data_IF_520638373417
#
_entry.id   IF_520638373417
#
_cell.length_a   1.000
_cell.length_b   1.000
_cell.length_c   1.000
_cell.angle_alpha   90.00
_cell.angle_beta   90.00
_cell.angle_gamma   90.00
#
_symmetry.space_group_name_H-M   'P 1'
#
loop_
_entity.id
_entity.type
_entity.pdbx_description
1 polymer ?
#
# COMPACT_ATOMS: atom_id res chain seq x y z
N UNK A 1 -12.86 8.26 -0.31
CA UNK A 1 -13.51 7.77 -0.86
C UNK A 1 -13.89 5.93 -0.98
N UNK A 2 -12.68 5.11 -1.23
CA UNK A 2 -12.96 3.48 -0.77
C UNK A 2 -12.66 3.66 1.48
N UNK A 3 -12.50 4.81 1.29
CA UNK A 3 -12.48 4.80 3.02
C UNK A 3 -13.71 5.31 4.22
N UNK A 4 -14.61 5.96 3.08
CA UNK A 4 -15.98 5.77 3.57
C UNK A 4 -17.18 4.68 3.65
N UNK A 5 -16.28 3.35 2.48
CA UNK A 5 -17.48 2.27 2.53
C UNK A 5 -16.74 0.82 3.35
N UNK A 6 -15.30 1.46 4.47
CA UNK A 6 -14.78 0.49 5.26
C UNK A 6 -15.26 0.78 6.44
N UNK A 7 -16.22 0.47 6.48
CA UNK A 7 -17.72 0.79 7.77
C UNK A 7 -18.49 -0.54 8.35
N UNK A 8 -18.55 -0.53 9.45
CA UNK A 8 -19.60 -2.04 9.58
C UNK A 8 -20.76 -1.70 9.27
N UNK A 9 -21.61 -1.30 8.83
CA UNK A 9 -23.50 -0.79 8.28
C UNK A 9 -22.51 -1.29 6.83
N UNK A 10 -21.82 -0.76 6.01
CA UNK A 10 -21.54 -1.28 4.86
C UNK A 10 -21.40 -2.41 4.57
N UNK A 11 -20.63 -3.37 5.50
CA UNK A 11 -20.73 -5.32 5.56
C UNK A 11 -21.24 -5.57 5.91
N UNK A 12 -22.49 -4.92 6.71
CA UNK A 12 -23.57 -5.88 6.89
C UNK A 12 -24.47 -6.23 5.96
N UNK A 13 -24.08 -5.34 4.97
CA UNK A 13 -25.41 -5.12 3.84
C UNK A 13 -24.79 -5.98 2.61
N UNK A 14 -25.51 -6.93 1.92
CA UNK A 14 -25.23 -7.38 0.62
C UNK A 14 -24.81 -5.92 -0.45
N UNK A 15 -25.47 -5.44 -0.91
CA UNK A 15 -25.10 -4.18 -1.87
C UNK A 15 -24.04 -3.31 -1.11
N UNK A 16 -24.09 -3.32 -0.22
CA UNK A 16 -22.92 -2.74 0.77
C UNK A 16 -21.68 -3.54 0.37
N UNK A 17 -21.52 -4.93 0.24
CA UNK A 17 -20.13 -5.38 0.75
C UNK A 17 -19.97 -5.51 -1.07
N UNK A 18 -21.13 -5.53 -2.19
CA UNK A 18 -21.03 -5.89 -3.49
C UNK A 18 -20.11 -4.03 -3.79
N UNK A 19 -20.58 -3.02 -2.84
CA UNK A 19 -19.66 -1.44 -3.70
C UNK A 19 -18.46 -1.47 -3.34
N UNK A 20 -18.25 -1.92 -1.99
CA UNK A 20 -16.41 -2.00 -1.47
C UNK A 20 -15.65 -3.03 -2.24
N UNK A 21 -16.66 -4.18 -2.70
CA UNK A 21 -15.43 -5.03 -3.24
C UNK A 21 -15.42 -4.17 -4.86
N UNK A 22 -16.09 -3.63 -5.20
CA UNK A 22 -15.67 -3.10 -6.90
C UNK A 22 -14.79 -2.41 -6.63
N UNK A 23 -15.02 -1.15 -5.43
CA UNK A 23 -14.15 -0.24 -5.56
C UNK A 23 -12.69 -0.29 -5.51
N UNK A 24 -12.15 -1.38 -4.93
CA UNK A 24 -11.21 -2.40 -4.03
C UNK A 24 -10.23 -3.16 -5.65
N UNK A 25 -11.40 -3.55 -5.94
CA UNK A 25 -10.92 -4.30 -8.10
C UNK A 25 -10.21 -2.52 -8.33
N UNK A 26 -11.01 -2.00 -8.45
CA UNK A 26 -10.60 -0.68 -9.40
C UNK A 26 -9.50 -0.01 -8.66
N UNK A 27 -9.29 0.18 -7.27
CA UNK A 27 -8.19 0.66 -6.60
C UNK A 27 -7.29 -0.16 -7.68
N UNK A 28 -7.16 -1.95 -6.80
CA UNK A 28 -5.96 -2.83 -7.35
C UNK A 28 -6.07 -2.35 -8.80
N UNK A 29 -6.90 -2.56 -9.59
CA UNK A 29 -6.33 -2.78 -11.28
C UNK A 29 -5.62 -0.98 -11.86
N UNK A 30 -6.34 -0.02 -11.05
CA UNK A 30 -5.01 0.81 -11.17
C UNK A 30 -3.57 1.19 -10.33
N UNK A 31 -3.58 0.62 -9.64
CA UNK A 31 -2.62 1.03 -8.28
C UNK A 31 -0.66 -0.04 -9.15
N UNK A 32 -1.14 -1.43 -9.49
CA UNK A 32 -0.72 -2.05 -9.94
C UNK A 32 -0.09 -1.40 -11.38
N UNK A 33 -0.41 -0.50 -12.63
CA UNK A 33 0.49 -0.12 -13.49
C UNK A 33 0.74 1.50 -12.64
N UNK A 34 0.23 1.58 -11.82
CA UNK A 34 1.01 3.01 -11.39
C UNK A 34 2.19 2.80 -10.31
N UNK A 35 2.20 1.89 -9.73
CA UNK A 35 3.86 1.54 -9.34
C UNK A 35 4.62 0.84 -10.10
N UNK A 36 4.41 0.64 -11.20
CA UNK A 36 5.14 -0.33 -11.75
C UNK A 36 5.70 0.55 -13.53
N UNK A 37 5.08 1.73 -13.11
CA UNK A 37 5.05 3.05 -13.99
C UNK A 37 6.37 4.13 -12.64
N UNK A 38 6.10 4.09 -11.68
CA UNK A 38 7.20 4.49 -10.66
C UNK A 38 8.60 3.56 -10.77
N UNK A 39 8.66 2.85 -11.03
CA UNK A 39 9.86 1.84 -10.85
C UNK A 39 10.49 2.16 -12.25
N UNK A 40 9.43 1.79 -13.61
CA UNK A 40 10.44 1.79 -15.13
C UNK A 40 10.50 2.85 -15.73
N UNK A 41 9.64 3.99 -15.31
CA UNK A 41 9.56 5.45 -15.79
C UNK A 41 9.67 6.36 -15.29
N UNK A 42 9.50 6.61 -14.28
CA UNK A 42 9.64 8.01 -13.34
C UNK A 42 10.89 7.92 -12.49
N UNK A 43 11.39 6.90 -11.64
CA UNK A 43 12.45 6.77 -10.38
C UNK A 43 13.83 6.40 -11.53
N UNK A 44 13.39 6.29 -12.24
CA UNK A 44 14.91 6.27 -13.70
C UNK A 44 15.13 7.40 -14.29
N UNK A 45 14.28 8.20 -14.19
CA UNK A 45 14.25 9.24 -15.05
C UNK A 45 14.76 10.96 -14.13
N UNK A 46 13.91 10.19 -12.80
CA UNK A 46 13.86 11.08 -11.50
C UNK A 46 15.51 10.88 -10.89
N UNK A 47 16.63 9.56 -11.22
CA UNK A 47 17.84 9.66 -10.67
C UNK A 47 18.94 10.03 -12.03
N UNK A 48 18.22 10.85 -13.77
CA UNK A 48 19.27 11.16 -14.29
C UNK A 48 18.96 12.60 -13.92
N UNK A 49 18.08 13.42 -13.48
CA UNK A 49 18.06 14.96 -13.46
C UNK A 49 18.52 15.42 -11.82
N UNK A 50 18.74 14.64 -10.55
CA UNK A 50 18.52 14.64 -9.37
C UNK A 50 20.24 14.56 -8.83
N UNK A 51 20.75 15.21 -8.15
CA UNK A 51 22.48 14.94 -8.39
C UNK A 51 22.35 13.28 -7.01
N UNK A 52 23.34 12.56 -6.96
CA UNK A 52 23.09 11.26 -5.99
C UNK A 52 22.85 11.73 -4.46
N UNK A 53 23.36 13.03 -4.26
CA UNK A 53 23.50 13.64 -2.55
C UNK A 53 22.34 13.87 -2.30
N UNK A 54 21.69 14.92 -3.17
CA UNK A 54 19.93 15.11 -3.04
C UNK A 54 19.24 14.12 -3.21
N UNK A 55 19.42 12.92 -4.04
CA UNK A 55 18.61 11.71 -4.19
C UNK A 55 18.33 11.18 -2.74
N UNK A 56 19.68 11.05 -2.18
CA UNK A 56 19.88 10.58 -0.61
C UNK A 56 19.01 11.41 0.28
N UNK A 57 19.26 12.38 0.01
CA UNK A 57 19.19 13.38 1.23
C UNK A 57 17.35 13.71 1.10
N UNK A 58 16.64 13.30 0.12
CA UNK A 58 15.21 13.45 -0.05
C UNK A 58 14.45 11.72 0.34
N UNK A 59 16.02 10.41 0.18
CA UNK A 59 15.19 9.22 0.39
C UNK A 59 15.38 9.86 2.40
N UNK A 60 16.48 10.23 2.74
CA UNK A 60 16.87 10.37 4.91
C UNK A 60 15.60 11.42 4.73
N UNK A 61 14.84 12.25 3.97
CA UNK A 61 13.84 13.31 4.47
C UNK A 61 12.39 12.05 4.59
N UNK A 62 12.27 11.52 3.34
CA UNK A 62 11.19 10.73 3.34
C UNK A 62 11.39 10.01 4.68
N UNK A 63 12.34 9.01 4.89
CA UNK A 63 11.80 8.11 5.87
C UNK A 63 11.79 9.37 7.26
N UNK A 64 12.17 10.15 8.01
CA UNK A 64 11.74 11.02 8.95
C UNK A 64 10.58 11.07 8.75
N UNK A 65 9.94 11.81 7.14
CA UNK A 65 8.50 11.99 7.24
C UNK A 65 7.47 10.77 7.38
N UNK A 66 7.78 9.51 7.15
CA UNK A 66 7.11 8.51 7.69
C UNK A 66 7.16 7.62 9.20
N UNK A 67 8.46 8.21 9.62
CA UNK A 67 8.40 8.12 11.27
C UNK A 67 7.46 9.20 11.81
N UNK A 68 7.49 10.50 11.50
CA UNK A 68 6.59 11.55 12.19
C UNK A 68 5.43 11.18 11.68
N UNK A 69 5.11 10.98 10.81
CA UNK A 69 3.51 10.28 10.53
C UNK A 69 2.96 9.43 11.42
N UNK A 70 3.87 7.99 11.67
CA UNK A 70 3.61 6.96 12.60
C UNK A 70 3.57 7.14 13.51
N UNK A 71 4.33 8.46 14.30
CA UNK A 71 5.11 8.51 15.32
C UNK A 71 4.11 8.42 16.69
N UNK A 72 1.96 8.99 16.34
CA UNK A 72 1.72 8.64 17.19
C UNK A 72 0.86 7.65 17.45
N UNK A 73 1.15 6.37 16.61
CA UNK A 73 1.06 5.08 16.76
C UNK A 73 1.27 4.30 17.91
N UNK A 74 0.76 3.33 18.48
CA UNK A 74 1.43 2.36 19.28
C UNK A 74 2.99 1.67 19.10
N UNK A 75 2.87 1.69 18.21
CA UNK A 75 4.08 0.75 17.66
C UNK A 75 4.48 1.46 16.41
N UNK A 76 4.39 2.51 15.85
CA UNK A 76 4.84 3.37 14.80
C UNK A 76 4.47 2.39 13.59
N UNK A 77 5.40 3.01 12.05
CA UNK A 77 5.11 2.11 11.14
C UNK A 77 5.12 0.76 11.07
N UNK A 78 5.84 0.08 12.02
CA UNK A 78 6.12 -1.56 11.70
C UNK A 78 4.96 -2.11 12.30
N UNK A 79 4.44 -1.36 13.63
CA UNK A 79 3.45 -2.03 13.84
C UNK A 79 1.59 -1.85 13.21
N UNK A 80 2.14 -0.99 11.88
CA UNK A 80 1.11 -1.38 11.08
C UNK A 80 1.28 -2.10 10.17
N UNK A 81 2.42 -2.53 9.80
CA UNK A 81 2.98 -3.74 8.51
C UNK A 81 2.56 -4.89 9.73
N UNK A 82 3.00 -4.93 10.82
CA UNK A 82 2.43 -6.12 11.77
C UNK A 82 1.24 -6.28 11.47
N UNK A 83 -0.02 -5.30 11.62
CA UNK A 83 -1.28 -5.64 11.51
C UNK A 83 -2.11 -5.95 10.35
N UNK A 84 -1.28 -5.15 9.40
CA UNK A 84 -1.20 -5.66 8.17
C UNK A 84 -1.22 -7.24 7.31
N UNK A 85 -0.36 -8.06 7.90
CA UNK A 85 0.26 -9.06 7.89
C UNK A 85 -0.58 -10.12 8.94
N UNK A 86 -0.77 -9.42 9.93
CA UNK A 86 -2.21 -10.17 10.72
C UNK A 86 -3.33 -10.48 10.00
N UNK A 87 -4.15 -9.40 9.80
CA UNK A 87 -4.85 -9.80 8.60
C UNK A 87 -4.89 -10.66 7.35
N UNK A 88 -3.56 -10.65 6.64
CA UNK A 88 -3.28 -11.28 5.58
C UNK A 88 -3.46 -12.74 6.16
N UNK A 89 -2.77 -12.80 7.03
CA UNK A 89 -3.03 -14.21 7.94
C UNK A 89 -4.51 -14.67 8.14
N UNK A 90 -5.21 -13.88 8.41
CA UNK A 90 -6.48 -14.45 8.63
C UNK A 90 -7.55 -14.52 7.33
N UNK A 91 -7.19 -13.92 6.78
CA UNK A 91 -7.58 -13.95 5.46
C UNK A 91 -6.92 -15.12 4.41
N UNK A 92 -5.66 -15.52 4.88
CA UNK A 92 -5.34 -16.73 4.39
C UNK A 92 -4.36 -16.30 3.29
N UNK A 93 -4.13 -14.83 2.46
CA UNK A 93 -3.24 -14.51 1.63
C UNK A 93 -2.09 -13.91 2.54
N UNK A 94 -1.32 -14.73 3.66
CA UNK A 94 -0.09 -14.09 3.57
C UNK A 94 0.84 -14.55 2.78
N UNK A 95 0.64 -15.86 2.64
CA UNK A 95 1.76 -16.46 1.65
C UNK A 95 1.95 -16.48 0.21
N UNK A 96 2.98 -15.34 -0.31
CA UNK A 96 3.71 -15.14 -1.48
C UNK A 96 3.26 -16.48 -2.29
N UNK A 97 3.87 -17.69 -1.97
CA UNK A 97 3.58 -19.18 -2.45
C UNK A 97 2.12 -19.35 -3.27
N UNK A 98 1.12 -18.61 -2.79
CA UNK A 98 -0.34 -19.18 -2.81
C UNK A 98 -0.36 -18.28 -4.15
N UNK A 99 0.20 -17.37 -4.76
CA UNK A 99 -0.09 -16.28 -6.05
C UNK A 99 1.11 -16.94 -6.92
N UNK A 100 2.12 -17.54 -6.60
CA UNK A 100 3.24 -18.38 -7.76
C UNK A 100 2.83 -19.11 -8.36
N UNK A 101 2.58 -19.23 -10.04
CA UNK A 101 2.26 -19.70 -10.72
C UNK A 101 3.27 -21.27 -10.58
N UNK A 102 2.32 -22.32 -10.36
CA UNK A 102 3.24 -23.76 -10.54
C UNK A 102 3.30 -24.38 -12.32
N UNK A 103 4.50 -23.66 -12.80
CA UNK A 103 4.70 -24.58 -14.18
C UNK A 103 5.78 -24.96 -14.24
#
# INVERSE_FOLDING_TARGET
>A
MTLSLANAETLRSQPGRKKLTAVLSLFIRMYGPHEAREDTVLYPAFRTIVPPGEFNSLGKYFEFKRQEHFANTNKGYEGLTDRVAAIEKALGIYDLSQFTPHV
#
